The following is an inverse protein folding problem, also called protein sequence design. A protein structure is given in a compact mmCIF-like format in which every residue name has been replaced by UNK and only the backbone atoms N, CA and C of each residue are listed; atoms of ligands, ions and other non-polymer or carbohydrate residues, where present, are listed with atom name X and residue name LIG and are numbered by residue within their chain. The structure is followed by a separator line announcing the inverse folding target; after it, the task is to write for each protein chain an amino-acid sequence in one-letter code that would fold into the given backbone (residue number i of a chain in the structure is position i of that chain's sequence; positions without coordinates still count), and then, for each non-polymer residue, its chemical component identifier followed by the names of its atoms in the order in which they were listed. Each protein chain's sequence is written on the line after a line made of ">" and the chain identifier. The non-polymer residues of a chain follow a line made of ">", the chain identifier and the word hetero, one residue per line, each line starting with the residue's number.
data_IF_184054284041
#
_entry.id   IF_184054284041
#
_cell.length_a   1.000
_cell.length_b   1.000
_cell.length_c   1.000
_cell.angle_alpha   90.00
_cell.angle_beta   90.00
_cell.angle_gamma   90.00
#
_symmetry.space_group_name_H-M   'P 1'
#
loop_
_entity.id
_entity.type
_entity.pdbx_description
1 polymer ?
#
# COMPACT_ATOMS: atom_id res chain seq x y z
N UNK A 1 7.30 -22.63 1.81
CA UNK A 1 5.74 -22.90 1.29
C UNK A 1 5.09 -21.60 1.99
N UNK A 2 4.51 -20.57 1.27
CA UNK A 2 3.66 -20.03 2.16
C UNK A 2 1.75 -20.36 1.87
N UNK A 3 1.40 -20.62 3.36
CA UNK A 3 0.02 -21.30 3.45
C UNK A 3 -0.81 -20.12 2.75
N UNK A 4 -2.22 -20.83 2.58
CA UNK A 4 -3.04 -20.14 2.57
C UNK A 4 -3.95 -18.73 3.44
N UNK A 5 -3.69 -19.56 4.46
CA UNK A 5 -3.75 -18.60 5.71
C UNK A 5 -2.65 -17.29 5.61
N UNK A 6 -1.62 -17.43 5.92
CA UNK A 6 -0.14 -16.59 5.54
C UNK A 6 -0.90 -15.54 4.54
N UNK A 7 -1.15 -15.95 3.48
CA UNK A 7 -1.32 -15.37 1.87
C UNK A 7 -2.81 -14.25 1.99
N UNK A 8 -3.52 -15.04 2.60
CA UNK A 8 -4.68 -14.19 2.99
C UNK A 8 -4.52 -12.86 4.06
N UNK A 9 -3.83 -13.18 5.30
CA UNK A 9 -3.45 -12.44 6.34
C UNK A 9 -2.34 -11.04 5.77
N UNK A 10 -1.03 -11.87 4.64
CA UNK A 10 -0.82 -10.46 4.09
C UNK A 10 -1.51 -9.74 3.51
N UNK A 11 -2.42 -10.15 2.72
CA UNK A 11 -3.42 -9.53 2.00
C UNK A 11 -4.21 -8.67 2.90
N UNK A 12 -4.59 -9.51 4.04
CA UNK A 12 -5.36 -8.47 5.03
C UNK A 12 -4.57 -7.32 5.41
N UNK A 13 -3.19 -7.06 5.79
CA UNK A 13 -2.41 -6.18 6.50
C UNK A 13 -2.38 -5.61 5.56
N UNK A 14 -2.30 -5.85 4.02
CA UNK A 14 -1.65 -4.77 2.78
C UNK A 14 -2.53 -4.01 2.59
N UNK A 15 -4.21 -4.60 2.95
CA UNK A 15 -5.30 -3.72 2.68
C UNK A 15 -5.44 -2.33 3.60
N UNK A 16 -5.14 -3.04 4.98
CA UNK A 16 -5.53 -2.18 6.34
C UNK A 16 -4.29 -1.41 6.52
N UNK A 17 -3.44 -1.32 5.94
CA UNK A 17 -1.99 -0.71 6.17
C UNK A 17 -2.40 0.62 5.48
N UNK A 18 -2.73 0.20 3.74
CA UNK A 18 -3.11 1.46 3.06
C UNK A 18 -4.40 2.03 3.49
N UNK A 19 -5.53 1.67 4.00
CA UNK A 19 -6.69 1.84 4.30
C UNK A 19 -6.43 2.93 5.55
N UNK A 20 -5.64 2.37 6.73
CA UNK A 20 -5.16 3.43 7.50
C UNK A 20 -4.41 4.72 7.44
N UNK A 21 -4.07 4.81 5.71
CA UNK A 21 -3.15 5.64 5.38
C UNK A 21 -3.69 6.67 4.30
N UNK A 22 -4.62 5.99 3.74
CA UNK A 22 -5.62 6.67 2.77
C UNK A 22 -7.01 7.49 3.23
N UNK A 23 -7.83 6.99 4.54
CA UNK A 23 -8.64 7.32 4.84
C UNK A 23 -8.29 8.77 6.21
N UNK A 24 -8.39 9.74 5.80
CA UNK A 24 -7.61 10.80 6.21
C UNK A 24 -8.88 11.74 7.33
N UNK A 25 -9.90 11.54 7.00
CA UNK A 25 -11.50 12.32 7.32
C UNK A 25 -12.37 10.99 7.47
N UNK A 26 -13.78 11.11 8.24
CA UNK A 26 -14.44 10.28 8.57
C UNK A 26 -15.66 10.32 7.37
N UNK A 27 -15.39 11.13 6.42
CA UNK A 27 -16.80 10.53 5.47
C UNK A 27 -15.26 10.27 4.22
N UNK A 28 -14.30 9.99 4.45
CA UNK A 28 -13.33 9.04 3.61
C UNK A 28 -14.44 7.46 3.31
N UNK A 29 -14.33 7.47 2.01
CA UNK A 29 -14.82 5.67 1.58
C UNK A 29 -13.55 5.51 0.99
N UNK A 30 -13.15 4.22 1.03
CA UNK A 30 -12.18 3.45 0.79
C UNK A 30 -12.33 2.13 0.37
N UNK A 31 -11.76 1.71 -0.69
CA UNK A 31 -12.41 0.68 -1.69
C UNK A 31 -10.96 -0.42 -1.73
N UNK A 32 -10.92 -1.34 -1.92
CA UNK A 32 -9.55 -1.89 -2.35
C UNK A 32 -10.27 -3.75 -3.00
N UNK A 33 -9.76 -3.58 -4.32
CA UNK A 33 -10.49 -4.44 -5.03
C UNK A 33 -9.03 -5.33 -5.47
N UNK A 34 -9.17 -6.58 -5.93
CA UNK A 34 -8.14 -7.49 -6.44
C UNK A 34 -7.80 -7.35 -7.85
N UNK A 35 -7.06 -6.69 -8.48
CA UNK A 35 -6.70 -6.80 -9.79
C UNK A 35 -5.96 -8.72 -10.67
N UNK A 36 -6.27 -8.60 -11.43
CA UNK A 36 -6.11 -9.97 -11.95
C UNK A 36 -4.60 -9.80 -12.48
N UNK A 37 -4.03 -8.60 -13.48
CA UNK A 37 -3.09 -8.56 -13.99
C UNK A 37 -2.70 -6.53 -13.45
N UNK A 38 -1.82 -6.30 -14.45
CA UNK A 38 -1.24 -4.50 -14.65
C UNK A 38 -1.67 -4.33 -15.76
N UNK A 39 -2.16 -4.93 -16.91
CA UNK A 39 -2.24 -4.59 -18.58
C UNK A 39 -2.88 -3.40 -18.17
N UNK A 40 -3.79 -3.23 -17.50
CA UNK A 40 -4.40 -2.05 -17.17
C UNK A 40 -3.91 -0.47 -16.73
N UNK A 41 -2.31 -1.01 -15.91
CA UNK A 41 -1.71 -0.02 -15.26
C UNK A 41 -0.89 0.85 -16.44
N UNK A 42 -1.61 1.95 -16.74
CA UNK A 42 -0.43 3.18 -17.60
C UNK A 42 0.16 4.49 -16.80
N UNK A 43 0.04 4.53 -15.00
CA UNK A 43 1.63 4.42 -14.58
C UNK A 43 2.86 4.24 -14.88
N UNK A 44 3.73 5.46 -15.19
CA UNK A 44 4.69 4.98 -15.64
C UNK A 44 6.07 5.42 -14.66
N UNK A 45 5.94 5.40 -13.05
CA UNK A 45 6.14 5.39 -12.33
C UNK A 45 6.60 4.21 -11.11
N UNK A 46 6.94 3.68 -10.11
CA UNK A 46 5.96 3.70 -8.90
C UNK A 46 6.91 3.12 -7.75
N UNK A 47 6.36 3.49 -6.42
CA UNK A 47 7.11 3.23 -5.38
C UNK A 47 7.21 2.07 -4.73
N UNK A 48 8.83 1.57 -4.45
CA UNK A 48 8.91 0.30 -4.24
C UNK A 48 9.25 -0.03 -2.60
N UNK A 49 8.83 -0.38 -1.94
CA UNK A 49 9.16 -0.69 -0.45
C UNK A 49 9.78 -2.05 -0.03
N UNK A 50 10.74 -2.62 0.51
CA UNK A 50 10.79 -3.97 1.01
C UNK A 50 10.76 -4.11 2.38
N UNK A 51 9.81 -4.77 2.96
CA UNK A 51 9.56 -5.09 4.49
C UNK A 51 9.93 -6.83 4.43
N UNK A 52 11.10 -6.91 5.54
CA UNK A 52 12.01 -8.30 5.72
C UNK A 52 12.23 -8.51 7.15
N UNK A 53 12.00 -10.11 6.95
CA UNK A 53 12.49 -10.96 8.34
C UNK A 53 13.27 -11.68 7.91
N UNK A 54 13.76 -12.93 9.07
CA UNK A 54 14.44 -13.58 8.12
C UNK A 54 14.40 -14.98 7.64
N UNK A 55 12.83 -14.67 8.02
CA UNK A 55 11.46 -15.94 7.05
C UNK A 55 11.26 -15.47 5.84
N UNK A 56 10.78 -13.96 5.71
CA UNK A 56 10.38 -13.62 4.33
C UNK A 56 10.63 -12.59 4.05
N UNK A 57 10.91 -12.07 2.83
CA UNK A 57 11.14 -10.79 2.31
C UNK A 57 9.66 -10.51 1.40
N UNK A 58 9.14 -9.00 1.73
CA UNK A 58 7.67 -8.93 1.20
C UNK A 58 8.26 -6.94 0.25
N UNK A 59 8.05 -7.57 -1.04
CA UNK A 59 8.00 -6.17 -1.80
C UNK A 59 6.78 -5.36 -1.89
N UNK A 60 6.39 -4.55 -1.69
CA UNK A 60 5.39 -3.41 -1.93
C UNK A 60 5.43 -2.23 -3.29
N UNK A 61 4.88 -2.84 -3.84
CA UNK A 61 4.83 -1.79 -5.81
C UNK A 61 3.58 -1.01 -5.41
N UNK A 62 3.80 0.63 -5.51
CA UNK A 62 2.43 1.17 -5.68
C UNK A 62 3.06 2.29 -6.94
N UNK A 63 1.68 1.68 -7.99
CA UNK A 63 1.88 2.83 -9.10
C UNK A 63 1.26 3.69 -9.22
N UNK A 64 1.64 4.93 -9.78
CA UNK A 64 1.26 6.20 -9.69
C UNK A 64 1.78 7.33 -11.11
N UNK A 65 0.85 8.09 -11.65
CA UNK A 65 0.89 8.73 -12.42
C UNK A 65 0.67 10.61 -11.94
N UNK A 66 1.32 11.89 -11.96
CA UNK A 66 0.64 12.68 -11.30
C UNK A 66 0.12 13.45 -12.16
N UNK A 67 -1.12 13.35 -12.05
CA UNK A 67 -2.81 13.68 -12.25
C UNK A 67 -3.10 14.40 -11.36
N UNK A 68 -4.13 15.37 -11.76
CA UNK A 68 -4.78 16.35 -11.08
C UNK A 68 -5.96 16.12 -9.77
N UNK A 69 -6.60 15.01 -10.32
CA UNK A 69 -7.46 14.43 -9.33
C UNK A 69 -6.29 13.52 -7.83
N UNK A 70 -5.17 13.08 -8.28
CA UNK A 70 -3.92 13.08 -7.44
C UNK A 70 -3.66 14.05 -6.35
N UNK A 71 -3.56 14.78 -7.11
CA UNK A 71 -2.69 16.19 -6.66
C UNK A 71 -3.75 16.70 -5.74
N UNK A 72 -5.33 16.71 -6.54
CA UNK A 72 -6.19 17.14 -5.10
C UNK A 72 -5.81 16.57 -3.81
N UNK A 73 -6.19 15.72 -4.06
CA UNK A 73 -6.30 14.01 -2.88
C UNK A 73 -5.27 14.91 -1.79
N UNK A 74 -3.94 14.78 -2.67
CA UNK A 74 -2.70 14.96 -1.56
C UNK A 74 -2.71 16.03 -0.63
N UNK A 75 -2.97 17.11 -2.01
CA UNK A 75 -2.82 18.86 -0.86
C UNK A 75 -4.03 18.92 0.35
N UNK A 76 -5.15 18.08 -0.40
CA UNK A 76 -6.50 18.48 1.12
C UNK A 76 -5.88 18.02 2.29
N UNK A 77 -5.12 16.42 1.97
CA UNK A 77 -4.73 15.76 3.10
C UNK A 77 -3.51 16.86 3.91
N UNK A 78 -3.16 17.44 3.40
CA UNK A 78 -2.11 18.25 4.07
C UNK A 78 -0.65 17.67 3.79
N UNK A 79 -0.38 16.55 2.90
CA UNK A 79 0.61 16.04 2.32
C UNK A 79 1.75 16.96 1.46
N UNK A 80 0.84 17.88 0.76
CA UNK A 80 1.38 18.56 -0.06
C UNK A 80 0.90 20.24 0.40
N UNK A 81 2.80 20.90 0.97
CA UNK A 81 2.35 22.32 1.24
C UNK A 81 1.28 23.22 0.07
N UNK A 82 0.57 23.95 -0.06
CA UNK A 82 0.24 25.57 -0.32
C UNK A 82 1.33 25.69 -1.69
N UNK A 83 1.66 24.77 -2.77
CA UNK A 83 2.54 25.09 -4.05
C UNK A 83 2.00 26.42 -4.66
N UNK A 84 2.99 27.08 -5.17
CA UNK A 84 2.50 28.26 -6.39
C UNK A 84 2.58 26.94 -7.50
N UNK A 85 1.33 27.11 -8.11
CA UNK A 85 0.86 26.10 -9.17
C UNK A 85 1.39 26.54 -10.60
N UNK A 86 2.27 27.45 -10.60
CA UNK A 86 2.77 27.77 -11.70
C UNK A 86 4.05 27.02 -11.75
N UNK A 87 4.90 25.91 -11.39
CA UNK A 87 5.60 25.56 -11.33
C UNK A 87 5.79 23.91 -11.66
N UNK A 88 5.15 23.38 -12.93
CA UNK A 88 4.88 21.67 -12.58
C UNK A 88 5.69 20.94 -12.49
N UNK A 89 7.40 21.22 -12.48
CA UNK A 89 8.53 20.28 -11.83
C UNK A 89 7.95 20.64 -9.99
N UNK A 90 7.87 21.33 -9.56
CA UNK A 90 7.96 21.45 -8.04
C UNK A 90 6.63 21.06 -7.84
N UNK A 91 5.34 20.84 -8.34
CA UNK A 91 4.21 19.82 -8.23
C UNK A 91 4.58 18.96 -8.30
N UNK A 92 5.50 18.32 -9.87
CA UNK A 92 5.48 16.62 -9.91
C UNK A 92 6.70 16.48 -8.47
N UNK A 93 7.44 17.01 -8.03
CA UNK A 93 8.38 16.50 -7.18
C UNK A 93 7.66 16.22 -6.04
N UNK A 94 6.89 17.35 -5.59
CA UNK A 94 6.24 17.10 -4.58
C UNK A 94 5.11 16.63 -4.26
N UNK A 95 4.39 15.68 -5.31
CA UNK A 95 3.61 14.92 -5.35
C UNK A 95 4.09 13.51 -5.24
N UNK A 96 5.14 13.25 -5.57
CA UNK A 96 5.89 12.26 -5.70
C UNK A 96 6.42 12.06 -4.35
N UNK A 97 7.09 12.54 -3.27
CA UNK A 97 7.25 13.02 -2.52
C UNK A 97 6.03 12.59 -0.86
N UNK A 98 4.74 12.92 -1.78
CA UNK A 98 3.83 12.42 -0.59
C UNK A 98 3.20 10.89 -0.94
N UNK A 99 3.31 10.97 -2.32
CA UNK A 99 2.82 9.46 -2.60
C UNK A 99 3.91 8.46 -1.96
N UNK A 100 5.52 9.12 -1.93
CA UNK A 100 6.59 7.85 -1.45
C UNK A 100 6.39 8.14 0.60
N UNK A 101 5.74 8.98 1.40
CA UNK A 101 5.50 8.93 2.49
C UNK A 101 3.95 8.45 2.65
N UNK A 102 3.28 8.34 1.79
CA UNK A 102 1.70 7.33 1.84
C UNK A 102 2.16 6.19 1.86
N UNK A 103 3.56 5.85 1.12
CA UNK A 103 3.40 4.28 0.52
C UNK A 103 4.22 3.97 2.20
N UNK A 104 4.92 4.62 2.82
CA UNK A 104 5.78 4.41 3.56
C UNK A 104 4.97 4.43 5.19
N UNK A 105 4.21 5.24 5.29
CA UNK A 105 3.03 5.61 6.07
C UNK A 105 2.34 4.09 6.39
N UNK A 106 1.69 3.36 4.78
CA UNK A 106 1.33 1.99 5.06
C UNK A 106 2.07 0.78 5.14
N UNK A 107 3.03 0.79 4.78
CA UNK A 107 3.98 -0.16 4.87
C UNK A 107 4.38 -0.67 6.34
N UNK A 108 4.94 1.00 7.06
CA UNK A 108 4.97 0.84 8.65
C UNK A 108 3.96 0.63 9.22
N UNK A 109 2.43 0.85 9.21
CA UNK A 109 1.49 0.21 9.55
C UNK A 109 1.35 -1.58 9.93
N UNK A 110 2.09 -1.88 8.39
CA UNK A 110 1.31 -3.45 7.64
C UNK A 110 2.77 -4.33 8.76
N UNK A 111 4.15 -3.34 8.77
CA UNK A 111 5.14 -3.83 9.64
C UNK A 111 5.23 -4.06 10.73
N UNK A 112 4.69 -2.57 11.55
CA UNK A 112 4.16 -2.92 13.14
C UNK A 112 3.38 -4.39 13.57
N UNK A 113 2.45 -3.89 12.42
CA UNK A 113 1.36 -5.95 12.76
C UNK A 113 2.08 -6.89 12.51
N UNK A 114 2.71 -7.43 11.23
CA UNK A 114 4.10 -7.98 11.33
C UNK A 114 4.65 -8.39 12.67
N UNK A 115 5.39 -7.49 12.83
CA UNK A 115 6.32 -7.73 14.26
C UNK A 115 5.81 -8.12 15.43
N UNK A 116 4.27 -8.15 15.46
CA UNK A 116 3.49 -9.33 16.37
C UNK A 116 3.58 -10.65 16.16
N UNK A 117 3.77 -11.06 14.97
CA UNK A 117 4.01 -12.81 14.86
C UNK A 117 5.53 -12.19 14.45
N UNK A 118 6.02 -11.75 13.67
CA UNK A 118 7.72 -12.26 13.17
C UNK A 118 8.33 -11.35 14.17
N UNK A 119 9.49 -11.62 15.13
CA UNK A 119 10.60 -11.19 15.01
C UNK A 119 11.27 -10.27 14.08
N UNK A 120 12.14 -9.32 14.55
CA UNK A 120 12.99 -8.33 13.80
C UNK A 120 12.79 -8.22 12.99
N UNK A 121 11.44 -7.37 12.06
CA UNK A 121 10.96 -6.56 11.21
C UNK A 121 11.39 -5.81 10.87
N UNK A 122 12.39 -5.75 9.29
CA UNK A 122 13.28 -4.39 9.05
C UNK A 122 12.29 -4.00 7.40
N UNK A 123 12.26 -2.52 7.53
CA UNK A 123 11.83 -2.00 6.23
C UNK A 123 12.61 -1.05 5.60
N UNK A 124 12.51 -0.97 4.12
CA UNK A 124 13.50 -0.03 3.65
C UNK A 124 13.09 1.23 3.44
N UNK A 125 13.57 2.31 3.20
CA UNK A 125 13.19 3.60 2.70
C UNK A 125 12.15 2.87 1.41
N UNK A 126 11.70 4.17 0.55
CA UNK A 126 10.67 4.27 -0.73
C UNK A 126 11.98 4.22 -1.50
N UNK A 127 11.93 3.90 -2.60
CA UNK A 127 12.75 3.71 -4.01
C UNK A 127 11.77 4.14 -5.05
N UNK A 128 12.25 5.17 -6.03
CA UNK A 128 11.25 5.27 -6.99
C UNK A 128 11.72 4.68 -8.36
N UNK A 129 11.57 3.75 -8.97
CA UNK A 129 11.57 2.97 -9.81
C UNK A 129 10.64 2.96 -11.18
N UNK A 130 11.09 2.85 -12.28
CA UNK A 130 10.62 2.87 -13.93
C UNK A 130 9.32 1.81 -13.65
N UNK A 131 8.00 2.00 -13.96
CA UNK A 131 7.05 0.92 -14.07
C UNK A 131 8.03 -0.26 -14.76
N UNK A 132 8.41 -0.18 -15.96
CA UNK A 132 8.85 -1.07 -16.45
C UNK A 132 9.82 -2.29 -15.66
N UNK A 133 9.89 -1.77 -15.15
CA UNK A 133 11.07 -2.71 -14.07
C UNK A 133 9.77 -3.72 -13.45
N UNK A 134 8.55 -3.38 -13.06
CA UNK A 134 7.82 -4.50 -12.96
C UNK A 134 7.51 -5.84 -13.63
N UNK A 135 7.96 -5.06 -15.36
CA UNK A 135 7.67 -6.74 -15.67
C UNK A 135 8.69 -7.64 -15.80
N UNK A 136 10.08 -7.27 -14.66
CA UNK A 136 10.79 -8.38 -14.55
C UNK A 136 10.51 -9.04 -13.33
N UNK A 137 9.04 -8.45 -12.37
CA UNK A 137 8.65 -9.43 -10.96
C UNK A 137 8.65 -10.70 -11.43
N UNK A 138 7.78 -11.30 -12.64
CA UNK A 138 7.90 -12.71 -13.30
C UNK A 138 9.21 -13.49 -13.04
N UNK A 139 10.03 -13.01 -13.14
CA UNK A 139 11.32 -13.53 -13.11
C UNK A 139 11.93 -13.78 -11.86
N UNK A 140 11.75 -13.44 -11.06
CA UNK A 140 12.10 -13.18 -9.77
C UNK A 140 10.64 -14.14 -9.09
N UNK A 141 11.74 -15.51 -7.59
CA UNK A 141 10.92 -16.49 -7.26
C UNK A 141 10.10 -15.88 -6.02
N UNK A 142 8.79 -15.57 -6.28
CA UNK A 142 7.71 -15.16 -5.15
C UNK A 142 6.91 -16.40 -4.88
N UNK A 143 6.93 -16.95 -3.79
CA UNK A 143 5.49 -17.69 -3.17
C UNK A 143 4.67 -17.20 -3.38
N UNK A 144 3.97 -15.82 -3.27
CA UNK A 144 2.74 -15.15 -3.57
C UNK A 144 2.76 -13.74 -4.09
N UNK A 145 2.09 -13.42 -5.12
CA UNK A 145 1.98 -11.84 -5.73
C UNK A 145 0.24 -12.15 -5.91
N UNK A 146 -0.17 -10.62 -4.93
CA UNK A 146 -1.36 -10.40 -5.54
C UNK A 146 -0.85 -8.62 -5.81
N UNK A 147 -2.13 -8.67 -6.56
CA UNK A 147 -2.25 -6.71 -7.37
C UNK A 147 -3.94 -6.64 -6.63
N UNK A 148 -3.81 -5.15 -6.84
CA UNK A 148 -4.99 -4.65 -5.77
C UNK A 148 -4.88 -3.34 -6.49
N UNK A 149 -6.16 -2.80 -6.73
CA UNK A 149 -6.65 -1.59 -7.10
C UNK A 149 -7.20 -1.09 -6.05
N UNK A 150 -6.65 0.15 -5.73
CA UNK A 150 -6.88 0.78 -3.95
C UNK A 150 -7.83 1.88 -4.77
N UNK A 151 -8.97 2.33 -3.94
CA UNK A 151 -9.58 3.73 -4.37
C UNK A 151 -10.15 4.41 -3.64
N UNK A 152 -9.83 5.36 -3.66
CA UNK A 152 -10.20 6.77 -2.13
C UNK A 152 -11.70 7.62 -2.90
N UNK A 153 -12.51 7.46 -1.97
CA UNK A 153 -13.78 8.59 -2.55
C UNK A 153 -13.96 8.61 -4.16
N UNK A 154 -13.79 7.39 -4.99
CA UNK A 154 -14.52 7.22 -6.13
C UNK A 154 -13.59 7.94 -7.11
N UNK A 155 -12.72 8.74 -7.06
CA UNK A 155 -12.31 9.83 -7.75
C UNK A 155 -10.52 9.17 -7.91
N UNK A 156 -10.13 8.78 -6.70
CA UNK A 156 -8.41 8.70 -6.96
C UNK A 156 -8.38 7.27 -6.73
N UNK A 157 -7.47 6.70 -7.85
CA UNK A 157 -7.10 5.19 -7.59
C UNK A 157 -5.80 4.61 -7.69
N UNK A 158 -5.20 3.66 -7.09
CA UNK A 158 -3.88 3.05 -7.52
C UNK A 158 -3.76 2.02 -7.74
N UNK A 159 -2.99 1.77 -8.34
CA UNK A 159 -2.78 -0.11 -8.94
C UNK A 159 -1.57 -0.29 -7.77
N UNK A 160 -1.69 -1.40 -7.05
CA UNK A 160 -0.35 -2.05 -6.38
C UNK A 160 0.05 -3.71 -6.39
N UNK A 161 1.08 -3.68 -6.02
CA UNK A 161 1.29 -5.16 -5.99
C UNK A 161 2.11 -5.61 -4.63
N UNK A 162 1.41 -6.86 -4.02
CA UNK A 162 1.95 -7.47 -2.80
C UNK A 162 3.13 -9.04 -3.27
N UNK A 163 4.09 -8.69 -3.41
CA UNK A 163 5.31 -9.36 -3.89
C UNK A 163 5.60 -10.22 -2.57
N UNK A 164 5.67 -11.37 -2.08
CA UNK A 164 6.22 -11.98 -0.71
C UNK A 164 7.09 -13.35 -1.36
N UNK A 165 8.26 -13.46 -0.79
CA UNK A 165 9.20 -14.71 -1.29
C UNK A 165 9.44 -15.29 0.63
N UNK A 166 9.38 -16.37 0.22
CA UNK A 166 9.41 -16.90 1.70
C UNK A 166 10.74 -17.98 1.68
N UNK A 167 11.47 -17.62 2.79
CA UNK A 167 13.06 -18.59 2.86
C UNK A 167 12.64 -19.84 3.92
N UNK A 168 11.68 -19.91 4.93
CA UNK A 168 10.96 -20.82 5.41
C UNK A 168 9.51 -21.04 4.77
N UNK A 169 9.27 -22.35 5.68
CA UNK A 169 7.06 -22.63 5.93
C UNK A 169 6.86 -21.08 6.57
N UNK A 170 5.53 -20.49 5.96
CA UNK A 170 5.27 -19.38 6.66
C UNK A 170 3.81 -20.16 6.76
N UNK A 171 3.21 -20.00 8.56
CA UNK A 171 1.74 -20.27 8.27
C UNK A 171 1.71 -19.43 9.59
N UNK A 172 0.57 -18.53 9.30
CA UNK A 172 -0.10 -17.79 10.69
C UNK A 172 -1.42 -17.22 9.86
N UNK A 173 -2.13 -16.22 10.86
CA UNK A 173 -2.94 -16.28 10.84
C UNK A 173 -3.14 -14.85 11.85
N UNK A 174 -3.25 -13.34 11.08
CA UNK A 174 -3.75 -12.32 11.74
C UNK A 174 -5.19 -12.47 12.42
N UNK A 175 -5.49 -12.67 13.74
CA UNK A 175 -6.94 -12.43 13.71
C UNK A 175 -7.74 -10.82 13.80
N UNK A 176 -8.32 -10.79 13.31
CA UNK A 176 -9.09 -9.46 13.03
C UNK A 176 -9.74 -9.65 14.67
N UNK A 177 -10.16 -8.24 15.20
CA UNK A 177 -10.75 -8.29 16.10
C UNK A 177 -11.84 -7.86 15.06
N UNK A 178 -13.05 -8.55 16.04
CA UNK A 178 -14.73 -8.06 15.33
C UNK A 178 -14.29 -6.87 15.18
N UNK A 179 -14.77 -6.01 14.09
CA UNK A 179 -15.17 -4.33 14.03
C UNK A 179 -16.03 -4.24 15.25
N UNK A 180 -15.97 -3.78 16.43
CA UNK A 180 -17.31 -3.21 17.05
C UNK A 180 -17.98 -2.55 16.47
N UNK A 181 -18.79 -2.71 16.32
CA UNK A 181 -20.15 -1.66 15.67
C UNK A 181 -20.43 -1.55 16.63
N UNK A 182 -20.16 0.02 17.17
CA UNK A 182 -20.81 0.82 17.86
C UNK A 182 -21.84 0.59 18.26
N UNK A 183 -22.04 -0.35 19.35
CA UNK A 183 -23.19 -0.35 20.16
C UNK A 183 -24.36 1.16 19.90
N UNK A 184 -25.73 1.08 19.47
CA UNK A 184 -26.42 2.41 20.42
C UNK A 184 -26.32 2.84 21.41
N UNK A 185 -26.04 3.77 21.32
CA UNK A 185 -26.24 3.97 23.43
C UNK A 185 -28.04 4.13 23.50
N UNK A 186 -28.36 3.45 24.09
CA UNK A 186 -29.89 3.25 24.71
C UNK A 186 -30.00 4.45 26.03
N UNK A 187 -30.07 5.56 25.46
CA UNK A 187 -30.16 6.45 27.09
C UNK A 187 -31.46 6.29 27.42
N UNK A 188 -31.01 5.35 29.23
CA UNK A 188 -32.04 5.26 30.12
C UNK A 188 -32.70 6.82 30.63
#
# INVERSE_FOLDING_TARGET
>A
MISRNARESFNHLFVQGFKGAMVTEPQDFFDASLAADLSAVKDTQCVAITVSSYLFRLMVLVYFTPQAPTTSYFSRANRVAALDLSDVALIDAALTDAVCEFVNMSCGAMSRDLSRVFPNIGMSTPNIIDKECSSSLGRLHWGHIQHFKLEINKGVHFFASLCVSDYADLDFLINTPPVEVSGELELF
#
